data_IF_435163416140
#
_entry.id   IF_435163416140
#
_cell.length_a   1.000
_cell.length_b   1.000
_cell.length_c   1.000
_cell.angle_alpha   90.00
_cell.angle_beta   90.00
_cell.angle_gamma   90.00
#
_symmetry.space_group_name_H-M   'P 1'
#
loop_
_entity.id
_entity.type
_entity.pdbx_description
1 polymer ?
#
# COMPACT_ATOMS: atom_id res chain seq x y z
N UNK A 1 -8.54 -24.59 -24.87
CA UNK A 1 -7.78 -25.15 -24.40
C UNK A 1 -8.38 -25.14 -22.81
N UNK A 2 -8.20 -25.67 -22.18
CA UNK A 2 -9.00 -25.92 -20.56
C UNK A 2 -8.09 -24.65 -20.04
N UNK A 3 -9.24 -24.22 -19.22
CA UNK A 3 -8.05 -22.73 -18.27
C UNK A 3 -7.85 -23.88 -16.75
N UNK A 4 -6.69 -24.11 -17.40
CA UNK A 4 -5.81 -24.38 -15.90
C UNK A 4 -6.19 -24.46 -14.48
N UNK A 5 -6.94 -24.87 -13.76
CA UNK A 5 -7.49 -24.89 -12.33
C UNK A 5 -6.14 -23.87 -11.53
N UNK A 6 -6.85 -22.36 -11.34
CA UNK A 6 -5.31 -21.59 -10.72
C UNK A 6 -5.92 -21.81 -8.91
N UNK A 7 -4.76 -22.05 -8.41
CA UNK A 7 -5.00 -22.57 -7.21
C UNK A 7 -4.09 -21.50 -6.40
N UNK A 8 -4.48 -20.57 -5.01
CA UNK A 8 -3.90 -19.75 -4.49
C UNK A 8 -3.81 -20.34 -2.98
N UNK A 9 -2.19 -19.94 -2.15
CA UNK A 9 -2.12 -20.30 -1.05
C UNK A 9 -2.21 -18.99 -0.20
N UNK A 10 -3.27 -18.92 0.77
CA UNK A 10 -3.78 -17.46 2.09
C UNK A 10 -2.53 -17.72 3.21
N UNK A 11 -2.18 -16.95 3.49
CA UNK A 11 -1.22 -17.08 4.85
C UNK A 11 -1.29 -15.38 5.78
N UNK A 12 -1.82 -15.97 6.66
CA UNK A 12 -2.28 -14.57 7.46
C UNK A 12 -0.90 -14.48 8.32
N UNK A 13 0.13 -13.47 8.44
CA UNK A 13 1.33 -13.27 9.29
C UNK A 13 1.30 -12.65 10.35
N UNK A 14 -0.66 -11.95 10.75
CA UNK A 14 -0.67 -10.99 12.07
C UNK A 14 0.24 -9.73 11.70
N UNK A 15 0.84 -9.25 12.96
CA UNK A 15 1.55 -8.22 12.89
C UNK A 15 3.25 -8.62 12.51
N UNK A 16 3.79 -7.71 11.81
CA UNK A 16 5.00 -8.24 11.36
C UNK A 16 5.55 -7.12 11.38
N UNK A 17 7.23 -7.18 10.92
CA UNK A 17 8.08 -6.07 10.40
C UNK A 17 7.95 -6.06 9.17
N UNK A 18 7.76 -5.20 8.47
CA UNK A 18 7.41 -4.92 7.25
C UNK A 18 8.83 -5.84 5.92
N UNK A 19 10.25 -5.38 6.89
CA UNK A 19 11.35 -5.30 5.73
C UNK A 19 11.32 -7.34 5.71
N UNK A 20 11.22 -8.20 6.77
CA UNK A 20 11.04 -9.62 6.69
C UNK A 20 9.93 -9.75 5.90
N UNK A 21 9.18 -9.33 5.98
CA UNK A 21 7.51 -9.95 5.01
C UNK A 21 8.16 -9.36 3.17
N UNK A 22 9.24 -8.45 3.35
CA UNK A 22 9.62 -7.96 1.81
C UNK A 22 10.60 -9.41 1.27
N UNK A 23 11.37 -9.77 2.61
CA UNK A 23 12.58 -10.28 1.79
C UNK A 23 11.73 -11.68 1.66
N UNK A 24 10.23 -12.71 2.40
CA UNK A 24 9.84 -13.69 2.19
C UNK A 24 9.29 -13.41 0.55
N UNK A 25 8.65 -12.12 0.20
CA UNK A 25 7.89 -11.78 -0.89
C UNK A 25 8.92 -11.81 -2.07
N UNK A 26 10.33 -11.43 -2.06
CA UNK A 26 11.32 -11.48 -2.64
C UNK A 26 11.76 -13.35 -3.22
N UNK A 27 11.97 -13.65 -1.89
CA UNK A 27 12.28 -15.20 -1.86
C UNK A 27 10.84 -15.79 -2.46
N UNK A 28 9.58 -15.87 -2.63
CA UNK A 28 8.82 -16.54 -2.68
C UNK A 28 8.21 -16.19 -4.44
N UNK A 29 8.87 -14.92 -4.98
CA UNK A 29 8.72 -14.10 -6.41
C UNK A 29 9.81 -14.98 -7.28
N UNK A 30 11.53 -15.18 -6.61
CA UNK A 30 12.23 -16.00 -7.18
C UNK A 30 12.24 -17.73 -7.30
N UNK A 31 11.52 -18.17 -6.12
CA UNK A 31 10.88 -19.65 -7.01
C UNK A 31 9.68 -19.38 -7.42
N UNK A 32 8.80 -18.79 -7.96
CA UNK A 32 8.12 -18.69 -8.62
C UNK A 32 8.42 -18.23 -10.16
N UNK A 33 9.31 -16.87 -10.33
CA UNK A 33 10.18 -16.86 -11.24
C UNK A 33 10.90 -18.12 -12.06
N UNK A 34 11.27 -18.63 -11.29
CA UNK A 34 12.20 -20.19 -11.55
C UNK A 34 11.75 -21.38 -11.70
N UNK A 35 10.15 -21.19 -12.12
CA UNK A 35 9.25 -22.79 -12.06
C UNK A 35 9.49 -23.96 -11.03
N UNK A 36 10.30 -23.15 -9.63
CA UNK A 36 10.43 -24.29 -8.73
C UNK A 36 9.43 -24.37 -7.23
N UNK A 37 8.21 -22.85 -7.51
CA UNK A 37 6.92 -22.45 -6.91
C UNK A 37 6.10 -22.68 -7.91
N UNK A 38 4.44 -23.31 -8.53
CA UNK A 38 3.72 -23.11 -9.47
C UNK A 38 2.35 -22.16 -8.87
N UNK A 39 1.89 -22.23 -7.44
CA UNK A 39 1.16 -21.42 -6.99
C UNK A 39 1.29 -20.48 -6.71
N UNK A 40 -0.10 -19.66 -6.82
CA UNK A 40 0.15 -18.20 -6.23
C UNK A 40 0.26 -17.99 -4.81
N UNK A 41 0.55 -17.01 -4.12
CA UNK A 41 1.01 -16.99 -2.57
C UNK A 41 0.42 -15.10 -2.70
N UNK A 42 -0.94 -15.77 -1.81
CA UNK A 42 -0.96 -13.99 -0.67
C UNK A 42 -0.84 -14.33 0.39
N UNK A 43 -0.33 -13.46 0.70
CA UNK A 43 -0.37 -12.51 2.24
C UNK A 43 -0.92 -11.71 2.34
N UNK A 44 -0.73 -12.17 3.62
CA UNK A 44 -2.28 -10.81 4.49
C UNK A 44 -1.18 -10.41 5.58
N UNK A 45 -1.54 -9.11 6.12
CA UNK A 45 -0.81 -8.81 7.54
C UNK A 45 -0.88 -7.56 8.16
N UNK A 46 -0.76 -7.16 9.02
CA UNK A 46 -0.63 -5.56 9.42
C UNK A 46 0.96 -5.24 9.65
N UNK A 47 1.82 -4.45 9.66
CA UNK A 47 2.76 -4.09 10.06
C UNK A 47 3.05 -3.15 11.71
N UNK A 48 4.69 -3.52 12.11
CA UNK A 48 4.80 -2.65 12.97
C UNK A 48 5.59 -0.76 12.08
N UNK A 49 4.75 -0.19 13.00
CA UNK A 49 5.05 1.33 12.36
C UNK A 49 6.72 1.53 11.88
N UNK A 50 6.52 2.12 9.93
CA UNK A 50 7.52 1.63 9.98
C UNK A 50 7.42 2.91 8.81
N UNK A 51 8.84 3.88 8.30
CA UNK A 51 8.67 5.13 7.37
C UNK A 51 9.62 4.12 6.35
N UNK A 52 8.56 3.88 5.20
CA UNK A 52 9.42 3.07 3.90
C UNK A 52 9.51 4.10 2.42
N UNK A 53 10.20 3.98 1.77
CA UNK A 53 11.01 4.46 0.80
C UNK A 53 10.73 3.51 -0.41
N UNK A 54 10.04 3.87 -1.43
CA UNK A 54 9.71 3.32 -2.77
C UNK A 54 11.06 3.46 -3.73
N UNK A 55 11.02 3.10 -4.59
CA UNK A 55 11.92 3.02 -6.56
C UNK A 55 11.59 4.64 -6.52
N UNK A 56 10.50 5.31 -6.36
CA UNK A 56 10.10 6.61 -7.00
C UNK A 56 10.78 7.77 -5.81
N UNK A 57 11.67 7.37 -4.95
CA UNK A 57 12.08 8.15 -4.09
C UNK A 57 12.53 9.55 -4.61
N UNK A 58 12.10 10.81 -4.00
CA UNK A 58 12.66 12.11 -4.54
C UNK A 58 12.92 12.94 -3.21
N UNK A 59 14.05 13.87 -3.44
CA UNK A 59 14.44 14.98 -2.47
C UNK A 59 13.32 15.21 -1.28
N UNK A 60 13.09 15.42 -0.35
CA UNK A 60 12.19 15.97 0.74
C UNK A 60 10.84 15.23 0.51
N UNK A 61 11.03 14.11 1.33
CA UNK A 61 9.79 13.06 1.46
C UNK A 61 9.05 13.26 2.67
N UNK A 62 10.18 13.65 3.54
CA UNK A 62 9.84 14.02 5.32
C UNK A 62 8.88 15.49 5.10
N UNK A 63 7.52 15.57 5.79
CA UNK A 63 7.19 16.99 6.69
C UNK A 63 7.64 17.72 6.88
N UNK A 64 7.31 19.16 6.96
CA UNK A 64 8.37 20.34 7.16
C UNK A 64 8.12 20.50 8.98
N UNK A 65 6.75 19.74 9.76
CA UNK A 65 6.48 19.71 10.61
C UNK A 65 7.69 18.50 11.64
N UNK A 66 7.77 17.20 10.67
CA UNK A 66 8.97 16.32 11.18
C UNK A 66 10.04 16.59 11.22
N UNK A 67 10.29 17.54 9.93
CA UNK A 67 11.78 17.91 9.92
C UNK A 67 11.98 19.01 11.13
N UNK A 68 11.52 20.02 11.23
CA UNK A 68 11.05 21.10 12.49
C UNK A 68 11.78 20.86 14.03
N UNK A 69 11.06 19.49 13.63
CA UNK A 69 10.94 18.49 15.23
C UNK A 69 12.69 17.66 14.84
N UNK A 70 13.09 17.48 14.27
CA UNK A 70 14.59 16.64 13.92
C UNK A 70 15.17 17.98 13.79
N UNK A 71 15.27 19.36 13.64
CA UNK A 71 15.79 20.11 13.68
C UNK A 71 15.93 21.03 15.57
N UNK A 72 14.79 20.40 16.42
CA UNK A 72 14.93 20.81 17.52
C UNK A 72 15.56 19.68 18.29
N UNK A 73 15.61 18.30 17.79
CA UNK A 73 16.20 17.76 18.50
C UNK A 73 17.92 17.88 18.23
N UNK A 74 18.25 18.02 16.98
CA UNK A 74 19.64 17.36 16.21
C UNK A 74 20.84 18.86 15.87
N UNK A 75 19.50 19.85 16.14
CA UNK A 75 20.22 21.06 15.47
C UNK A 75 20.02 21.60 13.90
N UNK A 76 20.12 22.66 14.11
CA UNK A 76 19.61 22.80 12.06
C UNK A 76 20.35 22.35 11.01
N UNK A 77 21.71 21.65 11.45
CA UNK A 77 22.41 20.93 10.81
C UNK A 77 22.50 19.41 10.75
N UNK A 78 21.56 18.72 10.44
CA UNK A 78 21.30 17.36 10.64
C UNK A 78 21.38 16.62 9.12
N UNK A 79 21.52 15.56 9.68
CA UNK A 79 22.21 14.34 8.74
C UNK A 79 20.77 13.31 8.31
N UNK A 80 20.76 12.53 7.31
CA UNK A 80 19.99 11.58 7.17
C UNK A 80 19.90 10.39 8.32
N UNK A 81 20.91 10.04 8.86
CA UNK A 81 21.07 8.77 9.91
C UNK A 81 20.60 9.81 11.55
N UNK A 82 20.81 11.32 11.68
CA UNK A 82 20.01 12.12 12.51
C UNK A 82 18.49 11.66 12.53
N UNK A 83 17.50 11.61 11.10
CA UNK A 83 16.74 11.58 10.68
C UNK A 83 16.01 9.79 11.35
N UNK A 84 16.82 9.20 10.67
CA UNK A 84 16.26 7.64 11.29
C UNK A 84 16.29 7.49 13.02
N UNK A 85 17.15 8.28 13.39
CA UNK A 85 17.53 7.80 14.99
C UNK A 85 16.20 8.58 15.73
N UNK A 86 16.36 9.94 15.47
CA UNK A 86 14.99 10.60 15.72
C UNK A 86 13.58 9.54 15.35
N UNK A 87 13.28 8.55 14.62
CA UNK A 87 12.34 7.36 13.92
C UNK A 87 12.11 6.62 14.90
N UNK A 88 13.92 6.13 15.26
CA UNK A 88 14.04 4.77 16.18
C UNK A 88 13.24 5.40 17.37
N UNK A 89 14.02 6.56 17.95
CA UNK A 89 13.75 6.88 19.59
C UNK A 89 12.13 6.84 19.51
N UNK A 90 11.25 6.91 18.53
CA UNK A 90 9.83 7.02 18.50
C UNK A 90 9.31 5.51 18.07
N UNK A 91 9.70 4.32 18.10
CA UNK A 91 10.51 3.00 17.68
C UNK A 91 9.58 2.94 16.45
N UNK A 92 10.05 3.50 15.22
CA UNK A 92 8.91 3.92 14.04
C UNK A 92 10.49 3.13 13.62
N UNK A 93 10.24 2.41 12.15
CA UNK A 93 11.83 2.07 11.81
C UNK A 93 11.64 2.64 11.10
N UNK A 94 12.57 2.63 9.51
CA UNK A 94 12.99 3.39 8.45
C UNK A 94 13.61 1.94 7.47
N UNK A 95 13.02 2.02 5.87
CA UNK A 95 13.42 1.21 5.51
C UNK A 95 13.42 1.71 3.80
N UNK A 96 14.39 0.83 2.87
CA UNK A 96 14.36 1.60 1.55
C UNK A 96 13.89 0.39 0.82
N UNK A 97 13.04 0.14 -0.31
CA UNK A 97 12.48 -1.35 -0.97
C UNK A 97 12.02 -0.69 -2.22
N UNK A 98 12.52 -2.32 -3.40
CA UNK A 98 11.92 -1.67 -4.53
C UNK A 98 10.36 -1.34 -4.72
N UNK A 99 9.65 -1.24 -4.20
CA UNK A 99 8.42 -1.06 -3.71
C UNK A 99 8.27 0.11 -5.18
N UNK A 100 7.14 -0.13 -5.54
CA UNK A 100 6.87 1.05 -6.50
C UNK A 100 6.03 1.98 -5.75
N UNK A 101 5.94 3.51 -6.34
CA UNK A 101 5.94 4.74 -5.51
C UNK A 101 7.03 5.45 -4.76
N UNK A 102 6.67 6.49 -4.01
CA UNK A 102 7.60 7.33 -3.06
C UNK A 102 7.41 6.80 -1.86
N UNK A 103 7.76 8.00 -0.94
CA UNK A 103 7.30 7.54 0.39
C UNK A 103 5.82 6.92 0.79
N UNK A 104 6.29 5.95 1.70
CA UNK A 104 5.09 5.56 2.56
C UNK A 104 4.96 5.52 4.32
N UNK A 105 4.47 5.30 4.79
CA UNK A 105 4.18 4.70 6.01
C UNK A 105 3.24 3.57 5.98
N UNK A 106 4.16 2.48 6.61
CA UNK A 106 3.45 1.01 7.02
C UNK A 106 3.03 0.98 8.94
N UNK A 107 1.92 0.95 9.34
CA UNK A 107 1.52 0.75 10.94
C UNK A 107 0.45 -0.10 10.82
N UNK A 108 0.52 -0.82 12.04
CA UNK A 108 -0.87 -1.01 12.85
C UNK A 108 -2.35 -0.73 12.19
N UNK A 109 -3.15 -1.09 11.87
CA UNK A 109 -4.58 -0.55 11.18
C UNK A 109 -4.79 -0.42 9.74
N UNK A 110 -3.12 -0.60 9.08
CA UNK A 110 -3.48 -1.12 7.95
C UNK A 110 -3.92 -2.51 7.50
N UNK A 111 -4.89 -2.99 6.93
CA UNK A 111 -4.66 -4.22 6.22
C UNK A 111 -4.00 -4.29 4.98
N UNK A 112 -3.00 -5.13 5.01
CA UNK A 112 -1.89 -5.15 3.86
C UNK A 112 -2.06 -6.77 2.90
N UNK A 113 -2.16 -6.58 2.05
CA UNK A 113 -2.31 -7.84 1.26
C UNK A 113 -0.74 -7.54 -0.17
N UNK A 114 -0.63 -8.73 0.10
CA UNK A 114 0.57 -9.21 -0.95
C UNK A 114 0.20 -10.15 -1.91
N UNK A 115 -0.54 -10.15 -3.24
CA UNK A 115 -0.06 -11.19 -3.97
C UNK A 115 1.24 -10.88 -4.14
N UNK A 116 1.55 -12.35 -4.51
CA UNK A 116 2.53 -13.29 -5.06
C UNK A 116 2.56 -13.79 -6.16
N UNK A 117 2.20 -13.40 -7.69
CA UNK A 117 0.87 -14.14 -8.61
C UNK A 117 2.31 -13.55 -9.62
N UNK A 118 1.51 -14.45 -10.65
CA UNK A 118 2.01 -14.58 -12.44
C UNK A 118 0.84 -13.78 -12.87
N UNK A 119 0.67 -12.45 -12.93
CA UNK A 119 -0.20 -11.19 -13.40
C UNK A 119 -0.64 -11.63 -14.81
N UNK A 120 0.14 -12.16 -15.93
CA UNK A 120 -0.63 -12.35 -16.74
C UNK A 120 -1.44 -13.17 -17.37
N UNK A 121 -1.14 -14.49 -16.26
CA UNK A 121 -2.29 -15.48 -16.19
C UNK A 121 -3.69 -14.99 -15.58
N UNK A 122 -3.22 -13.96 -14.08
CA UNK A 122 -4.08 -12.87 -13.37
C UNK A 122 -5.19 -12.80 -14.45
N UNK A 123 -4.78 -11.41 -15.45
CA UNK A 123 -5.64 -11.39 -16.28
C UNK A 123 -5.59 -11.81 -17.81
N UNK A 124 -5.19 -12.63 -17.54
CA UNK A 124 -5.83 -14.01 -19.08
C UNK A 124 -4.94 -13.31 -20.11
N UNK A 125 -4.05 -12.64 -20.39
CA UNK A 125 -3.42 -12.28 -21.47
C UNK A 125 -2.21 -11.65 -21.65
N UNK A 126 -1.09 -11.74 -22.28
CA UNK A 126 0.34 -11.18 -22.29
C UNK A 126 -0.28 -9.40 -22.24
N UNK A 127 -0.32 -8.93 -20.72
CA UNK A 127 -0.63 -7.38 -21.04
C UNK A 127 0.82 -6.75 -20.10
N UNK A 128 0.74 -5.41 -20.10
CA UNK A 128 1.31 -4.47 -19.14
C UNK A 128 0.96 -4.59 -17.59
N UNK A 129 1.61 -4.65 -16.96
CA UNK A 129 1.46 -4.32 -15.35
C UNK A 129 0.20 -3.53 -15.22
N UNK A 130 -0.34 -2.50 -16.22
CA UNK A 130 -1.40 -1.51 -15.94
C UNK A 130 -2.80 -2.09 -15.54
N UNK A 131 -2.99 -3.25 -16.41
CA UNK A 131 -4.55 -3.69 -16.04
C UNK A 131 -4.04 -4.40 -15.35
N UNK A 132 -3.41 -5.33 -14.69
CA UNK A 132 -3.05 -5.73 -12.66
C UNK A 132 -3.48 -4.67 -12.08
N UNK A 133 -2.84 -3.58 -11.87
CA UNK A 133 -3.13 -2.37 -11.17
C UNK A 133 -4.46 -1.87 -11.30
N UNK A 134 -5.19 -2.16 -12.20
CA UNK A 134 -6.67 -1.90 -12.09
C UNK A 134 -7.32 -2.63 -11.85
N UNK A 135 -7.36 -3.83 -11.71
CA UNK A 135 -7.86 -5.07 -11.09
C UNK A 135 -7.84 -5.05 -9.80
N UNK A 136 -6.25 -4.58 -9.57
CA UNK A 136 -6.45 -4.15 -7.98
C UNK A 136 -7.22 -3.24 -7.42
N UNK A 137 -6.85 -1.99 -8.29
CA UNK A 137 -7.91 -0.62 -7.53
C UNK A 137 -9.67 -1.00 -7.67
N UNK A 138 -10.03 -1.62 -8.67
CA UNK A 138 -11.46 -2.73 -8.53
C UNK A 138 -11.58 -3.53 -6.63
N UNK A 139 -10.88 -3.89 -6.89
CA UNK A 139 -10.89 -5.18 -5.72
C UNK A 139 -10.55 -4.24 -4.36
N UNK A 140 -9.75 -3.31 -4.61
CA UNK A 140 -10.04 -2.00 -3.39
C UNK A 140 -11.20 -1.79 -2.90
N UNK A 141 -11.83 -0.97 -4.48
CA UNK A 141 -12.67 0.12 -4.65
C UNK A 141 -14.46 -1.43 -4.25
N UNK A 142 -14.33 -2.47 -4.21
CA UNK A 142 -15.65 -3.13 -4.03
C UNK A 142 -15.49 -3.64 -2.19
N UNK A 143 -14.53 -3.67 -2.03
CA UNK A 143 -14.00 -4.22 -0.55
C UNK A 143 -14.40 -2.80 0.46
N UNK A 144 -13.77 -1.30 -0.01
CA UNK A 144 -14.28 -0.42 0.86
C UNK A 144 -15.54 0.05 0.71
N UNK A 145 -16.07 -0.45 -0.58
CA UNK A 145 -18.11 0.22 -0.75
C UNK A 145 -18.82 -0.43 0.45
N UNK A 146 -18.34 -1.54 0.69
CA UNK A 146 -19.05 -2.57 1.61
C UNK A 146 -19.68 -1.21 2.69
N UNK A 147 -17.89 -0.73 2.93
CA UNK A 147 -18.37 -0.03 5.14
C UNK A 147 -18.66 1.36 4.81
N UNK A 148 -19.80 1.78 3.39
CA UNK A 148 -20.96 2.98 3.49
C UNK A 148 -20.16 3.89 3.50
N UNK A 149 -18.77 3.84 2.85
CA UNK A 149 -17.48 5.14 2.44
C UNK A 149 -18.11 6.35 1.39
N UNK A 150 -18.53 7.53 1.70
CA UNK A 150 -19.20 8.66 1.04
C UNK A 150 -18.66 8.56 -0.05
N UNK A 151 -19.17 8.86 -1.35
CA UNK A 151 -18.38 9.71 -2.75
C UNK A 151 -17.24 8.53 -3.26
N UNK A 152 -17.40 7.65 -2.67
CA UNK A 152 -16.23 6.62 -2.81
C UNK A 152 -15.77 6.57 -4.44
N UNK A 153 -14.23 6.46 -4.68
CA UNK A 153 -14.43 6.39 -6.45
C UNK A 153 -12.86 6.18 -6.74
N UNK A 154 -13.03 4.90 -7.75
CA UNK A 154 -11.56 4.75 -8.09
C UNK A 154 -10.90 5.60 -8.92
N UNK A 155 -9.74 6.67 -8.30
CA UNK A 155 -9.05 7.92 -9.09
C UNK A 155 -8.74 7.87 -10.31
N UNK A 156 -9.18 8.60 -11.28
CA UNK A 156 -8.89 8.84 -12.82
C UNK A 156 -8.26 9.87 -13.37
N UNK A 157 -7.49 10.20 -14.41
CA UNK A 157 -6.82 11.71 -14.79
C UNK A 157 -5.56 12.52 -13.99
N UNK A 158 -5.53 13.61 -13.76
CA UNK A 158 -4.58 14.40 -13.81
C UNK A 158 -4.71 15.49 -12.57
N UNK A 159 -3.71 15.30 -11.87
CA UNK A 159 -3.77 16.63 -10.63
C UNK A 159 -2.84 17.22 -10.61
N UNK A 160 -3.50 18.67 -10.35
CA UNK A 160 -2.55 19.93 -10.24
C UNK A 160 -2.04 19.56 -8.91
N UNK A 161 -0.93 19.67 -8.78
CA UNK A 161 -0.18 19.99 -7.32
C UNK A 161 0.54 21.44 -7.55
N UNK A 162 1.51 21.77 -6.24
CA UNK A 162 2.62 22.28 -5.92
C UNK A 162 3.83 21.77 -6.77
N UNK A 163 3.73 21.04 -7.00
CA UNK A 163 5.18 19.65 -7.70
C UNK A 163 4.64 19.73 -9.19
N UNK A 164 3.40 20.13 -9.61
CA UNK A 164 3.27 19.75 -11.33
C UNK A 164 1.78 18.69 -11.16
N UNK A 165 1.62 18.73 -11.97
CA UNK A 165 0.78 17.61 -13.01
C UNK A 165 0.69 16.04 -12.60
N UNK A 166 0.45 15.36 -12.01
CA UNK A 166 0.54 14.34 -11.32
C UNK A 166 -0.91 13.31 -11.88
N UNK A 167 -0.74 11.86 -12.27
CA UNK A 167 -1.41 11.12 -12.46
C UNK A 167 -2.53 10.34 -10.53
N UNK A 168 -3.45 10.72 -10.62
CA UNK A 168 -4.20 10.50 -10.01
C UNK A 168 -4.33 8.60 -9.54
N UNK A 169 -4.30 8.17 -8.59
CA UNK A 169 -4.14 6.79 -9.01
C UNK A 169 -5.05 6.20 -7.38
N UNK A 170 -5.11 4.98 -7.31
CA UNK A 170 -5.85 4.26 -5.77
C UNK A 170 -7.05 4.79 -6.15
N UNK A 171 -7.71 4.40 -4.77
CA UNK A 171 -9.45 4.82 -4.05
C UNK A 171 -9.08 6.17 -2.91
N UNK A 172 -9.96 6.91 -3.26
CA UNK A 172 -10.43 8.18 -3.29
C UNK A 172 -11.45 8.03 -2.21
N UNK A 173 -12.05 9.11 -1.40
CA UNK A 173 -13.01 9.43 -1.10
C UNK A 173 -13.08 11.10 -0.43
N UNK A 174 -14.24 11.54 -1.11
CA UNK A 174 -14.33 13.55 -1.14
C UNK A 174 -15.23 13.32 0.44
N UNK A 175 -15.09 13.94 1.00
CA UNK A 175 -16.16 14.53 2.17
C UNK A 175 -15.53 16.13 2.33
N UNK A 176 -16.62 17.41 2.44
CA UNK A 176 -17.07 17.96 1.92
C UNK A 176 -16.06 18.87 1.23
N UNK A 177 -15.84 18.12 0.27
CA UNK A 177 -14.59 19.32 -1.15
C UNK A 177 -13.41 18.75 -1.08
N UNK A 178 -12.86 17.99 0.43
CA UNK A 178 -11.59 17.64 0.26
C UNK A 178 -11.46 15.93 -0.16
N UNK A 179 -10.16 16.11 -0.79
CA UNK A 179 -10.44 14.26 -1.25
C UNK A 179 -9.51 13.95 -0.42
N UNK A 180 -9.46 12.51 0.33
CA UNK A 180 -9.19 11.75 0.90
C UNK A 180 -8.57 10.19 0.07
N UNK A 181 -7.43 9.95 0.19
CA UNK A 181 -7.10 8.88 0.13
C UNK A 181 -7.21 7.41 1.32
N UNK A 182 -7.90 6.38 0.78
CA UNK A 182 -8.50 5.20 1.33
C UNK A 182 -7.69 4.27 1.35
N UNK A 183 -7.50 4.11 0.36
CA UNK A 183 -6.79 2.74 0.04
C UNK A 183 -5.48 3.08 -1.28
N UNK A 184 -4.88 2.74 -0.77
CA UNK A 184 -3.63 2.31 -2.06
C UNK A 184 -2.57 1.39 -2.32
N UNK A 185 -2.07 1.30 -3.23
CA UNK A 185 -0.81 -0.01 -3.89
C UNK A 185 0.43 0.41 -4.51
N UNK A 186 0.87 -0.39 -4.21
CA UNK A 186 2.54 -0.26 -4.79
C UNK A 186 2.73 -1.63 -5.41
N UNK A 187 2.73 -1.77 -6.37
CA UNK A 187 3.22 -3.35 -6.91
C UNK A 187 4.50 -3.21 -7.86
N UNK A 188 5.24 -3.44 -7.76
CA UNK A 188 6.60 -4.12 -8.31
C UNK A 188 6.30 -5.64 -9.01
N UNK A 189 7.21 -5.61 -10.06
CA UNK A 189 7.75 -7.41 -10.89
C UNK A 189 8.07 -7.29 -11.03
N UNK A 190 9.00 -8.90 -11.25
CA UNK A 190 9.97 -9.45 -11.71
C UNK A 190 10.14 -10.27 -13.01
N UNK A 191 9.99 -9.64 -13.95
CA UNK A 191 9.32 -10.25 -15.10
C UNK A 191 7.94 -10.50 -15.33
N UNK A 192 7.05 -11.70 -15.37
CA UNK A 192 5.49 -11.37 -15.11
C UNK A 192 5.28 -11.80 -13.54
N UNK A 193 6.00 -12.03 -12.90
CA UNK A 193 5.53 -12.24 -11.55
C UNK A 193 5.41 -10.49 -10.51
N UNK A 194 4.09 -10.42 -10.12
CA UNK A 194 4.29 -9.03 -9.34
C UNK A 194 4.31 -9.73 -8.09
N UNK A 195 4.54 -8.69 -7.05
CA UNK A 195 4.89 -8.61 -5.72
C UNK A 195 4.85 -7.60 -4.50
N UNK A 196 4.86 -7.27 -3.81
CA UNK A 196 4.12 -6.13 -2.59
C UNK A 196 2.76 -6.20 -3.10
N UNK A 197 1.88 -5.26 -3.31
CA UNK A 197 0.35 -5.00 -3.00
C UNK A 197 -0.18 -3.91 -2.99
N UNK A 198 -1.42 -3.91 -1.95
CA UNK A 198 -2.18 -3.13 -1.60
C UNK A 198 -2.81 -2.90 0.20
N UNK A 199 -2.98 -1.64 0.19
CA UNK A 199 -3.73 -1.61 1.73
C UNK A 199 -4.92 -0.75 1.60
N UNK A 200 -5.89 -1.77 2.63
CA UNK A 200 -7.43 -0.58 3.25
C UNK A 200 -6.79 -0.18 4.47
N UNK A 201 -6.81 1.09 4.38
CA UNK A 201 -6.46 2.14 5.62
C UNK A 201 -8.03 1.49 6.79
N UNK A 202 -7.70 0.92 7.58
CA UNK A 202 -8.55 0.27 8.63
C UNK A 202 -9.29 1.03 9.68
N UNK A 203 -8.51 1.40 10.52
CA UNK A 203 -8.36 2.57 11.55
C UNK A 203 -7.29 3.43 11.61
N UNK A 204 -7.68 4.38 12.72
CA UNK A 204 -6.59 5.72 12.67
C UNK A 204 -5.53 5.41 13.28
N UNK A 205 -5.63 4.14 13.74
CA UNK A 205 -3.44 4.07 14.37
C UNK A 205 -2.85 3.80 12.68
N UNK A 206 -3.52 3.35 11.67
CA UNK A 206 -3.15 3.36 10.46
C UNK A 206 -2.96 4.50 9.59
N UNK A 207 -2.81 5.18 10.14
CA UNK A 207 -3.25 6.94 9.27
C UNK A 207 -2.23 8.02 9.90
N UNK A 208 -2.17 7.92 11.52
CA UNK A 208 -1.46 8.86 11.80
C UNK A 208 -0.15 9.09 12.08
N UNK A 209 1.04 8.14 11.21
CA UNK A 209 1.75 8.23 11.26
C UNK A 209 2.38 8.89 9.41
N UNK A 210 1.29 9.18 8.57
CA UNK A 210 1.42 9.85 7.65
C UNK A 210 1.86 11.54 7.69
N UNK A 211 1.67 12.13 8.74
CA UNK A 211 2.13 13.13 9.40
C UNK A 211 3.70 13.08 9.06
N UNK A 212 4.29 12.46 9.16
CA UNK A 212 5.69 12.13 8.78
C UNK A 212 6.34 12.53 7.74
N UNK A 213 5.64 12.32 6.83
CA UNK A 213 5.75 12.60 5.46
C UNK A 213 5.30 13.18 4.32
N UNK A 214 5.92 13.59 3.26
CA UNK A 214 4.47 14.06 2.06
C UNK A 214 4.43 13.01 1.02
N UNK A 215 3.05 12.18 1.19
CA UNK A 215 2.73 11.14 0.38
C UNK A 215 2.83 11.31 -0.41
N UNK A 216 3.37 10.23 -1.46
CA UNK A 216 3.85 10.49 -2.81
C UNK A 216 4.30 11.55 -3.17
N UNK A 217 4.57 12.91 -2.64
CA UNK A 217 5.06 13.99 -2.54
C UNK A 217 3.50 15.32 -2.78
N UNK A 218 2.80 15.22 -2.56
CA UNK A 218 1.90 15.92 -2.31
C UNK A 218 1.99 16.75 -0.48
N UNK A 219 1.51 17.97 -0.77
CA UNK A 219 1.73 18.03 0.97
C UNK A 219 0.11 17.80 1.61
N UNK A 220 0.17 17.90 2.83
CA UNK A 220 -1.33 17.50 3.61
C UNK A 220 -2.70 18.31 3.37
N UNK A 221 -1.86 19.52 2.29
CA UNK A 221 -2.96 20.13 2.16
C UNK A 221 -4.27 19.79 0.70
N UNK A 222 -2.64 18.95 0.05
CA UNK A 222 -3.26 18.79 -1.33
C UNK A 222 -3.68 17.41 -1.67
N UNK A 223 -3.65 16.56 -0.74
CA UNK A 223 -3.59 14.83 -0.16
C UNK A 223 -3.39 14.60 1.41
N UNK A 224 -4.56 14.22 1.75
CA UNK A 224 -4.96 13.42 2.95
C UNK A 224 -5.43 12.17 3.05
N UNK A 225 -4.50 11.42 3.91
CA UNK A 225 -5.00 10.12 3.89
C UNK A 225 -6.01 9.64 5.67
N UNK A 226 -7.18 9.06 4.76
CA UNK A 226 -7.71 8.87 5.95
C UNK A 226 -8.15 6.91 6.16
N UNK A 227 -8.98 6.75 7.19
CA UNK A 227 -9.06 5.42 7.45
C UNK A 227 -10.78 5.23 7.80
N UNK A 228 -11.30 3.98 7.18
CA UNK A 228 -13.01 3.60 7.18
C UNK A 228 -13.15 4.42 8.97
N UNK A 229 -12.87 3.58 9.81
CA UNK A 229 -13.10 4.29 10.98
C UNK A 229 -13.26 5.87 11.22
N UNK A 230 -12.19 6.29 11.07
CA UNK A 230 -12.46 8.06 10.78
C UNK A 230 -13.33 8.57 9.82
N UNK A 231 -13.88 7.91 8.71
CA UNK A 231 -15.27 8.22 8.06
C UNK A 231 -16.36 7.81 8.61
N UNK A 232 -16.63 6.34 9.06
CA UNK A 232 -17.65 5.91 9.70
C UNK A 232 -18.53 6.20 10.92
N UNK A 233 -17.14 7.04 11.54
CA UNK A 233 -16.64 6.88 13.32
C UNK A 233 -17.23 5.38 14.13
N UNK A 234 -17.07 4.55 13.35
CA UNK A 234 -17.29 3.10 13.98
C UNK A 234 -15.77 2.34 13.84
N UNK A 235 -15.29 1.18 15.18
CA UNK A 235 -14.56 0.64 14.93
C UNK A 235 -14.84 -0.51 13.85
N UNK A 236 -13.81 -0.57 12.86
CA UNK A 236 -13.77 -1.53 11.80
C UNK A 236 -13.70 -3.25 12.45
N UNK A 237 -14.10 -4.23 12.16
CA UNK A 237 -13.77 -5.30 11.88
C UNK A 237 -12.47 -5.79 10.78
N UNK A 238 -11.64 -6.02 11.12
CA UNK A 238 -10.63 -6.21 10.48
C UNK A 238 -10.52 -7.67 9.77
N UNK A 239 -11.04 -8.40 10.46
CA UNK A 239 -11.31 -9.85 9.59
C UNK A 239 -12.24 -9.62 8.44
N UNK A 240 -13.52 -8.63 8.96
CA UNK A 240 -14.23 -9.33 8.12
C UNK A 240 -13.51 -8.43 6.53
N UNK A 241 -12.75 -7.55 6.51
CA UNK A 241 -11.97 -6.85 5.70
C UNK A 241 -11.27 -7.86 4.91
N UNK A 242 -10.69 -8.58 5.71
CA UNK A 242 -10.08 -9.81 5.03
C UNK A 242 -10.56 -10.79 4.21
N UNK A 243 -11.99 -11.46 4.86
CA UNK A 243 -12.83 -12.07 3.90
C UNK A 243 -13.46 -11.23 2.76
N UNK A 244 -13.66 -10.15 2.69
CA UNK A 244 -13.99 -9.23 1.77
C UNK A 244 -13.41 -9.37 0.55
N UNK A 245 -12.12 -9.21 0.94
CA UNK A 245 -10.78 -9.24 -0.04
C UNK A 245 -10.21 -10.50 -0.70
N UNK A 246 -10.52 -11.39 0.38
CA UNK A 246 -9.47 -12.87 -0.18
C UNK A 246 -11.48 -13.39 -1.19
N UNK A 247 -12.31 -12.86 -0.72
CA UNK A 247 -13.81 -13.19 -1.72
C UNK A 247 -13.24 -12.42 -3.19
N UNK A 248 -13.11 -11.14 -2.97
CA UNK A 248 -12.83 -10.52 -4.83
C UNK A 248 -11.33 -10.83 -5.14
N UNK A 249 -10.66 -11.29 -4.40
CA UNK A 249 -9.43 -11.56 -5.51
C UNK A 249 -9.57 -13.03 -5.49
N UNK A 250 -10.59 -13.97 -4.92
CA UNK A 250 -10.65 -15.48 -5.81
C UNK A 250 -11.05 -15.20 -6.84
N UNK A 251 -12.54 -14.26 -6.72
CA UNK A 251 -13.08 -14.15 -8.11
C UNK A 251 -11.90 -13.27 -9.22
N UNK A 252 -11.80 -12.53 -8.77
CA UNK A 252 -10.93 -11.44 -9.81
C UNK A 252 -10.02 -11.87 -10.64
N UNK A 253 -8.96 -13.00 -9.87
CA UNK A 253 -8.11 -13.69 -10.14
C UNK A 253 -8.54 -15.21 -10.75
N UNK A 254 -9.49 -15.53 -10.71
CA UNK A 254 -10.70 -16.98 -10.80
C UNK A 254 -9.90 -17.74 -10.08
N UNK A 255 -9.53 -18.01 -8.58
CA UNK A 255 -9.14 -19.18 -7.72
C UNK A 255 -10.50 -19.91 -7.81
N UNK A 256 -10.36 -21.08 -7.78
CA UNK A 256 -10.95 -22.43 -7.42
C UNK A 256 -11.25 -22.06 -5.75
#
# INVERSE_FOLDING_TARGET
MSLEERVAYWVDLGLTEYIKTYDLQVNIAHLRRNNLLKEDIILTTEHRPEVNFGSAEQHNQFSEEFLDEVRKLKGQSFTKEDIIEVLKSKDIAFSKTSRGGGATVIAPGQIIFYPVVDYEKVVGKVLGVGDYKNLIDRILYNVISKFNVPNLAIAQGLIQTSQGVRERRDVWTNIEGHDFKIGSKGIHNAGNIAYHGFVIYADIAGTKLFDYIKPCGYSHDEVSVISIEEITGKQVDKELIKELTKAEIKEKFRYS
#
